data_IF_658711131330
#
_entry.id   IF_658711131330
#
_cell.length_a   1.000
_cell.length_b   1.000
_cell.length_c   1.000
_cell.angle_alpha   90.00
_cell.angle_beta   90.00
_cell.angle_gamma   90.00
#
_symmetry.space_group_name_H-M   'P 1'
#
loop_
_entity.id
_entity.type
_entity.pdbx_description
1 polymer ?
#
# COMPACT_ATOMS: atom_id res chain seq x y z
N UNK A 1 7.04 -14.05 -13.01
CA UNK A 1 7.19 -14.99 -12.16
C UNK A 1 8.74 -15.37 -10.83
N UNK A 2 8.59 -14.90 -9.83
CA UNK A 2 9.60 -15.00 -9.27
C UNK A 2 9.64 -16.58 -8.61
N UNK A 3 10.77 -17.28 -9.30
CA UNK A 3 10.96 -18.72 -8.31
C UNK A 3 11.28 -18.56 -7.20
N UNK A 4 10.65 -18.98 -6.13
CA UNK A 4 10.44 -19.13 -4.77
C UNK A 4 11.69 -20.44 -4.43
N UNK A 5 13.06 -20.13 -4.07
CA UNK A 5 13.93 -20.87 -3.68
C UNK A 5 13.08 -21.66 -2.42
N UNK A 6 12.92 -22.87 -2.45
CA UNK A 6 12.52 -23.58 -0.94
C UNK A 6 13.81 -24.28 -0.36
N UNK A 7 14.73 -23.25 -0.13
CA UNK A 7 15.85 -24.10 0.84
C UNK A 7 15.35 -24.93 2.02
N UNK A 8 15.58 -26.17 1.81
CA UNK A 8 15.15 -26.88 2.88
C UNK A 8 15.98 -26.81 4.42
N UNK A 9 15.83 -25.80 5.44
CA UNK A 9 16.56 -25.65 5.84
C UNK A 9 17.18 -26.76 6.93
N UNK A 10 18.61 -27.39 6.68
CA UNK A 10 19.13 -28.02 7.38
C UNK A 10 19.65 -27.42 8.63
N UNK A 11 19.30 -27.80 9.72
CA UNK A 11 19.70 -27.46 11.50
C UNK A 11 20.93 -26.66 10.94
N UNK A 12 21.15 -25.72 10.93
CA UNK A 12 22.57 -25.04 10.74
C UNK A 12 22.46 -24.63 12.21
N UNK A 13 24.11 -25.46 12.65
CA UNK A 13 24.89 -25.37 13.75
C UNK A 13 24.55 -23.76 14.12
N UNK A 14 24.17 -23.75 15.63
CA UNK A 14 24.13 -22.14 16.03
C UNK A 14 25.51 -21.39 16.26
N UNK A 15 26.67 -21.98 16.15
CA UNK A 15 27.71 -21.30 15.62
C UNK A 15 28.00 -21.12 14.13
N UNK A 16 27.60 -21.96 13.22
CA UNK A 16 27.48 -20.96 12.36
C UNK A 16 26.41 -19.99 11.77
N UNK A 17 25.27 -20.09 12.50
CA UNK A 17 24.62 -18.87 12.86
C UNK A 17 25.14 -17.85 13.51
N UNK A 18 25.61 -17.34 14.25
CA UNK A 18 26.21 -16.77 15.28
C UNK A 18 27.62 -16.38 14.05
N UNK A 19 28.33 -16.84 13.35
CA UNK A 19 29.37 -16.47 12.60
C UNK A 19 28.73 -15.22 11.57
N UNK A 20 27.47 -16.02 10.88
CA UNK A 20 27.00 -15.33 9.91
C UNK A 20 26.34 -13.82 10.43
N UNK A 21 25.83 -14.21 11.87
CA UNK A 21 25.79 -13.03 12.25
C UNK A 21 26.55 -11.66 12.81
N UNK A 22 27.79 -12.33 13.26
CA UNK A 22 28.90 -11.29 13.46
C UNK A 22 29.43 -10.92 11.84
N UNK A 23 29.47 -11.48 10.72
CA UNK A 23 30.13 -11.30 9.46
C UNK A 23 29.06 -9.67 8.93
N UNK A 24 27.87 -10.03 9.49
CA UNK A 24 26.88 -9.37 8.96
C UNK A 24 27.27 -7.98 9.49
N UNK A 25 27.29 -7.88 10.63
CA UNK A 25 27.65 -6.35 11.39
C UNK A 25 28.89 -5.92 11.22
N UNK A 26 29.95 -6.78 10.96
CA UNK A 26 30.83 -6.14 10.51
C UNK A 26 31.28 -5.95 8.98
N UNK A 27 30.11 -6.43 8.40
CA UNK A 27 29.68 -6.03 6.90
C UNK A 27 29.00 -4.75 6.85
N UNK A 28 28.38 -4.26 8.22
CA UNK A 28 27.77 -2.94 8.27
C UNK A 28 28.31 -2.02 8.32
N UNK A 29 29.24 -2.50 9.43
CA UNK A 29 29.37 -1.21 10.04
C UNK A 29 30.70 -0.80 9.01
N UNK A 30 31.26 -1.76 8.23
CA UNK A 30 32.80 -1.09 7.09
C UNK A 30 31.70 -0.23 5.94
N UNK A 31 30.61 -0.77 5.42
CA UNK A 31 29.69 -0.15 4.30
C UNK A 31 29.39 1.22 4.98
N UNK A 32 28.98 1.32 6.66
CA UNK A 32 28.72 2.56 7.32
C UNK A 32 29.98 3.33 6.87
N UNK A 33 31.51 3.09 7.64
CA UNK A 33 32.57 3.58 7.25
C UNK A 33 32.97 4.17 5.68
N UNK A 34 32.55 3.11 5.37
CA UNK A 34 32.81 3.58 3.75
C UNK A 34 31.22 4.62 2.85
N UNK A 35 30.45 4.77 3.58
CA UNK A 35 28.83 5.67 2.99
C UNK A 35 29.47 7.00 2.76
N UNK A 36 29.95 7.40 3.72
CA UNK A 36 30.48 8.73 3.41
C UNK A 36 31.50 8.76 2.03
N UNK A 37 32.10 8.09 1.88
CA UNK A 37 33.24 8.42 0.80
C UNK A 37 32.54 8.12 -0.78
N UNK A 38 31.55 6.68 -0.43
CA UNK A 38 30.52 6.38 -1.82
C UNK A 38 30.21 7.49 -1.42
N UNK A 39 28.94 7.39 -1.12
CA UNK A 39 27.65 8.42 -0.98
C UNK A 39 27.87 9.93 -0.15
N UNK A 40 28.79 10.62 0.31
CA UNK A 40 29.49 11.97 0.22
C UNK A 40 28.81 12.56 -0.93
N UNK A 41 28.88 12.40 -1.73
CA UNK A 41 28.11 14.03 -3.02
C UNK A 41 26.57 13.60 -3.04
N UNK A 42 26.10 12.56 -1.84
CA UNK A 42 24.47 13.10 -1.77
C UNK A 42 24.76 13.82 -0.22
N UNK A 43 25.50 14.62 0.51
CA UNK A 43 25.21 15.57 1.18
C UNK A 43 25.78 16.61 0.22
N UNK A 44 25.13 17.28 0.44
CA UNK A 44 24.45 18.92 -0.07
C UNK A 44 26.07 20.03 -0.04
N UNK A 45 26.66 20.24 -0.28
CA UNK A 45 28.01 20.74 -0.64
C UNK A 45 27.61 22.58 -0.04
N UNK A 46 28.23 23.01 1.16
CA UNK A 46 27.81 24.04 1.65
C UNK A 46 27.75 25.68 0.53
N UNK A 47 28.39 25.19 -0.20
CA UNK A 47 28.57 26.02 -1.52
C UNK A 47 26.85 26.28 -1.94
N UNK A 48 26.01 25.53 -1.99
CA UNK A 48 24.71 25.42 -2.62
C UNK A 48 23.54 26.25 -1.51
N UNK A 49 24.12 26.11 -0.31
CA UNK A 49 23.55 26.73 0.88
C UNK A 49 23.52 28.35 1.39
N UNK A 50 25.04 28.53 0.95
CA UNK A 50 25.13 29.77 0.96
C UNK A 50 24.41 30.87 0.08
N UNK A 51 23.99 30.45 -1.11
CA UNK A 51 23.46 30.91 -2.05
C UNK A 51 21.65 31.49 -1.51
N UNK A 52 21.04 30.42 -0.65
CA UNK A 52 19.75 30.68 0.21
C UNK A 52 19.85 31.56 0.97
N UNK A 53 20.86 31.93 1.68
CA UNK A 53 20.97 33.05 2.69
C UNK A 53 21.19 34.59 2.53
N UNK A 54 20.95 34.49 1.11
CA UNK A 54 20.50 35.92 0.74
C UNK A 54 18.90 36.17 0.47
N UNK A 55 18.34 36.66 1.62
CA UNK A 55 17.18 37.07 1.65
C UNK A 55 16.77 38.30 0.46
N UNK A 56 16.57 38.26 -0.44
CA UNK A 56 16.25 39.35 -1.24
C UNK A 56 14.28 39.86 -0.79
N UNK A 57 14.82 40.65 -0.27
CA UNK A 57 13.61 41.49 -0.05
C UNK A 57 12.51 41.22 -1.00
N UNK A 58 11.71 40.72 -1.64
CA UNK A 58 11.35 39.77 -2.76
C UNK A 58 10.47 41.53 -2.96
N UNK A 59 10.15 42.14 -3.97
CA UNK A 59 9.44 43.39 -4.30
C UNK A 59 7.95 42.57 -4.53
N UNK A 60 7.05 42.72 -3.87
CA UNK A 60 5.71 42.44 -3.88
C UNK A 60 4.96 42.16 -5.59
N UNK A 61 5.75 41.85 -6.08
CA UNK A 61 5.10 41.38 -7.84
C UNK A 61 4.24 40.86 -7.65
N UNK A 62 2.72 41.64 -7.99
CA UNK A 62 1.50 41.20 -8.25
C UNK A 62 1.53 40.23 -9.40
N UNK A 63 0.99 39.15 -9.14
CA UNK A 63 0.81 38.12 -10.20
C UNK A 63 0.34 38.32 -10.72
N UNK A 64 0.67 38.42 -12.41
CA UNK A 64 -0.51 38.67 -13.36
C UNK A 64 -1.49 37.86 -13.53
N UNK A 65 -2.54 38.71 -13.73
CA UNK A 65 -3.90 38.21 -13.69
C UNK A 65 -4.25 36.94 -14.64
N UNK A 66 -3.22 36.61 -15.59
CA UNK A 66 -3.41 35.83 -16.67
C UNK A 66 -2.73 34.15 -16.09
N UNK A 67 -1.39 34.41 -14.74
CA UNK A 67 -0.40 33.80 -14.15
C UNK A 67 -1.32 33.21 -12.80
N UNK A 68 -2.74 34.22 -12.64
CA UNK A 68 -2.98 33.43 -11.67
C UNK A 68 -3.62 32.41 -11.09
N UNK A 69 -3.43 30.96 -11.13
CA UNK A 69 -4.39 30.01 -11.21
C UNK A 69 -5.92 30.16 -10.92
N UNK A 70 -6.51 29.54 -11.46
CA UNK A 70 -8.05 29.77 -10.91
C UNK A 70 -8.06 28.47 -9.75
N UNK A 71 -8.86 28.96 -9.05
CA UNK A 71 -9.23 28.19 -7.78
C UNK A 71 -10.08 26.95 -8.32
N UNK A 72 -8.99 25.88 -8.27
CA UNK A 72 -10.14 24.57 -8.74
C UNK A 72 -11.41 24.71 -8.46
N UNK A 73 -12.47 24.59 -8.94
CA UNK A 73 -14.10 24.43 -8.78
C UNK A 73 -13.86 23.18 -7.83
N UNK A 74 -14.33 23.90 -6.52
CA UNK A 74 -14.05 23.01 -5.04
C UNK A 74 -14.62 21.60 -5.70
N UNK A 75 -14.40 20.53 -5.30
CA UNK A 75 -14.47 19.54 -5.24
C UNK A 75 -16.41 19.67 -5.04
N UNK A 76 -16.90 19.80 -3.81
CA UNK A 76 -17.63 19.65 -3.65
C UNK A 76 -18.84 19.88 -4.36
N UNK A 77 -18.44 20.72 -5.79
CA UNK A 77 -19.41 20.80 -6.40
C UNK A 77 -19.77 19.41 -7.47
N UNK A 78 -19.01 18.69 -7.42
CA UNK A 78 -18.93 17.64 -8.23
C UNK A 78 -18.92 16.13 -7.33
N UNK A 79 -18.87 16.59 -6.06
CA UNK A 79 -18.69 15.19 -5.16
C UNK A 79 -19.81 15.05 -4.55
N UNK A 80 -21.04 14.89 -4.65
CA UNK A 80 -22.04 15.02 -3.94
C UNK A 80 -22.26 13.52 -2.92
N UNK A 81 -21.35 13.31 -1.66
CA UNK A 81 -21.76 12.55 -1.14
C UNK A 81 -22.90 12.79 0.00
N UNK A 82 -23.41 11.21 -0.46
CA UNK A 82 -24.96 10.81 0.38
C UNK A 82 -24.97 10.43 1.55
N UNK A 83 -26.16 10.78 2.59
CA UNK A 83 -25.84 10.06 3.77
C UNK A 83 -25.52 8.81 4.05
N UNK A 84 -24.77 8.37 4.63
CA UNK A 84 -24.78 6.77 5.54
C UNK A 84 -26.24 5.74 5.41
N UNK A 85 -26.59 4.65 5.38
CA UNK A 85 -27.51 3.83 5.75
C UNK A 85 -27.47 3.70 7.11
N UNK A 86 -28.57 3.36 7.77
CA UNK A 86 -28.97 3.49 9.38
C UNK A 86 -28.02 2.09 9.96
N UNK A 87 -27.23 2.58 10.82
CA UNK A 87 -26.38 1.65 11.70
C UNK A 87 -27.27 0.83 12.18
N UNK A 88 -26.90 -0.70 12.27
CA UNK A 88 -27.42 -2.08 12.66
C UNK A 88 -27.24 -1.83 14.35
N UNK A 89 -28.32 -2.16 15.10
CA UNK A 89 -28.54 -2.75 16.65
C UNK A 89 -27.39 -3.62 16.72
N UNK A 90 -27.43 -4.97 15.92
CA UNK A 90 -27.08 -5.85 16.39
C UNK A 90 -25.31 -5.75 15.78
N UNK A 91 -24.17 -6.65 16.53
CA UNK A 91 -23.08 -6.77 16.23
C UNK A 91 -22.95 -7.46 15.24
N UNK A 92 -23.78 -8.68 15.03
CA UNK A 92 -23.06 -9.41 13.67
C UNK A 92 -23.70 -8.46 12.56
N UNK A 93 -24.99 -7.77 12.77
CA UNK A 93 -25.02 -6.94 11.57
C UNK A 93 -24.31 -6.08 10.87
N UNK A 94 -23.07 -5.78 12.18
CA UNK A 94 -22.42 -4.32 11.79
C UNK A 94 -21.33 -4.79 10.85
N UNK A 95 -20.88 -6.40 10.58
CA UNK A 95 -20.35 -6.62 9.62
C UNK A 95 -20.63 -6.89 7.96
N UNK A 96 -20.23 -5.55 7.02
CA UNK A 96 -20.46 -5.71 6.10
C UNK A 96 -21.65 -4.75 5.60
N UNK A 97 -22.60 -3.93 6.37
CA UNK A 97 -23.83 -3.87 6.72
C UNK A 97 -24.12 -2.25 5.60
N UNK A 98 -22.56 -1.25 5.48
CA UNK A 98 -22.88 -0.58 4.35
C UNK A 98 -22.66 -1.00 2.87
N UNK A 99 -21.95 -2.25 2.41
CA UNK A 99 -21.96 -2.88 1.58
C UNK A 99 -23.09 -3.81 0.83
N UNK A 100 -23.81 -4.28 2.07
CA UNK A 100 -25.31 -5.03 1.57
C UNK A 100 -26.40 -4.33 1.45
N UNK A 101 -26.30 -3.13 1.32
CA UNK A 101 -27.27 -1.68 0.51
C UNK A 101 -27.30 -1.46 -0.90
N UNK A 102 -28.21 -2.04 -1.75
CA UNK A 102 -28.08 -2.12 -3.16
C UNK A 102 -27.49 -0.51 -3.52
N UNK A 103 -26.41 -0.53 -4.20
CA UNK A 103 -26.04 0.85 -5.20
C UNK A 103 -25.24 1.32 -3.85
N UNK A 104 -24.75 0.59 -2.63
CA UNK A 104 -23.81 0.90 -1.97
C UNK A 104 -22.43 -0.13 -1.89
N UNK A 105 -23.00 -0.98 -2.82
CA UNK A 105 -22.21 -2.41 -2.86
C UNK A 105 -20.28 -1.65 -3.32
N UNK A 106 -19.75 -1.79 -2.47
CA UNK A 106 -17.84 -1.97 -2.65
C UNK A 106 -17.38 -2.67 -3.76
N UNK A 107 -17.97 -3.81 -3.67
CA UNK A 107 -17.57 -4.81 -4.10
C UNK A 107 -18.26 -5.04 -5.57
N UNK A 108 -16.91 -4.92 -6.45
CA UNK A 108 -17.58 -5.46 -7.54
C UNK A 108 -17.05 -7.08 -8.51
N UNK A 109 -17.68 -7.81 -7.12
CA UNK A 109 -17.99 -9.43 -6.64
C UNK A 109 -19.05 -9.71 -8.11
N UNK A 110 -18.83 -10.13 -9.31
CA UNK A 110 -19.15 -11.05 -9.54
C UNK A 110 -20.21 -12.19 -9.02
N UNK A 111 -21.70 -12.08 -9.32
CA UNK A 111 -22.64 -12.92 -8.26
C UNK A 111 -22.21 -13.76 -7.74
N UNK A 112 -21.89 -14.20 -6.72
CA UNK A 112 -20.87 -15.19 -6.11
C UNK A 112 -22.20 -16.52 -6.09
N UNK A 113 -22.14 -17.22 -7.22
CA UNK A 113 -22.48 -17.99 -7.32
C UNK A 113 -21.75 -19.26 -6.56
N UNK A 114 -23.57 -19.58 -5.42
CA UNK A 114 -22.64 -20.62 -4.27
C UNK A 114 -22.63 -21.80 -4.80
N UNK A 115 -21.42 -22.22 -4.67
CA UNK A 115 -21.12 -23.83 -5.23
C UNK A 115 -21.01 -24.65 -4.93
N UNK A 116 -22.29 -24.69 -3.82
CA UNK A 116 -22.99 -25.42 -3.13
C UNK A 116 -24.09 -26.00 -3.91
N UNK A 117 -23.79 -27.35 -4.50
CA UNK A 117 -25.00 -27.76 -5.98
C UNK A 117 -24.56 -27.67 -7.12
N UNK A 118 -24.07 -26.65 -7.75
CA UNK A 118 -23.53 -26.89 -9.01
C UNK A 118 -22.48 -27.85 -9.42
N UNK A 119 -21.42 -27.87 -8.76
CA UNK A 119 -20.78 -29.19 -9.19
C UNK A 119 -21.36 -30.70 -9.04
N UNK A 120 -22.30 -30.86 -8.03
CA UNK A 120 -22.70 -32.18 -8.44
C UNK A 120 -23.63 -32.31 -9.20
N UNK A 121 -24.07 -31.12 -10.30
CA UNK A 121 -25.06 -31.19 -11.21
C UNK A 121 -24.51 -31.77 -12.44
N UNK A 122 -23.30 -30.93 -12.65
CA UNK A 122 -22.15 -31.23 -13.66
C UNK A 122 -21.12 -32.71 -13.69
N UNK A 123 -21.25 -33.07 -12.64
CA UNK A 123 -20.53 -34.52 -12.76
C UNK A 123 -21.06 -35.41 -12.80
N UNK A 124 -22.90 -35.17 -13.49
CA UNK A 124 -23.23 -36.45 -13.73
C UNK A 124 -23.80 -37.55 -13.38
N UNK A 125 -23.00 -38.14 -12.11
CA UNK A 125 -23.10 -38.83 -11.39
C UNK A 125 -24.82 -39.61 -11.79
N UNK A 126 -24.36 -41.18 -11.44
CA UNK A 126 -25.41 -42.03 -11.55
C UNK A 126 -26.37 -41.70 -10.08
N UNK A 127 -27.05 -42.14 -9.89
CA UNK A 127 -28.02 -41.54 -8.83
C UNK A 127 -27.76 -42.50 -7.76
N UNK A 128 -26.80 -42.19 -6.60
CA UNK A 128 -26.81 -43.86 -5.47
C UNK A 128 -28.21 -43.73 -5.10
N UNK A 129 -28.58 -45.87 -5.38
CA UNK A 129 -29.81 -45.92 -4.57
C UNK A 129 -30.03 -45.14 -3.02
N UNK A 130 -30.91 -44.68 -3.16
CA UNK A 130 -31.51 -44.03 -1.59
C UNK A 130 -32.11 -45.49 -0.93
N UNK A 131 -31.30 -45.73 0.09
CA UNK A 131 -31.82 -46.69 1.72
C UNK A 131 -33.43 -45.96 2.06
#
# INVERSE_FOLDING_TARGET
>A
MAQRRSDGAQPCNFVAADNCWKRYIESELEAAKKWSHKWGFLKTPPELIEDEKKEKTKPKIQLPEHLQIRPVTPMEKYIKVNPSPPVPKTTQGFIGWRSSVPGLELERCFEIQSSKGTFFKDLKWPCEPSD
#
